data_IF_262455052248
#
_entry.id   IF_262455052248
#
_cell.length_a   1.000
_cell.length_b   1.000
_cell.length_c   1.000
_cell.angle_alpha   90.00
_cell.angle_beta   90.00
_cell.angle_gamma   90.00
#
_symmetry.space_group_name_H-M   'P 1'
#
loop_
_entity.id
_entity.type
_entity.pdbx_description
1 polymer ?
#
# COMPACT_ATOMS: atom_id res chain seq x y z
N UNK A 1 35.58 -62.85 -31.35
CA UNK A 1 36.07 -62.18 -29.56
C UNK A 1 35.63 -60.75 -30.50
N UNK A 2 34.55 -60.20 -30.38
CA UNK A 2 34.88 -58.65 -30.05
C UNK A 2 34.33 -57.92 -28.76
N UNK A 3 35.57 -56.98 -28.23
CA UNK A 3 36.01 -56.32 -27.33
C UNK A 3 35.12 -55.37 -26.80
N UNK A 4 34.40 -55.60 -25.72
CA UNK A 4 33.47 -54.85 -25.05
C UNK A 4 33.88 -53.56 -24.55
N UNK A 5 34.22 -52.18 -24.91
CA UNK A 5 34.39 -50.91 -24.28
C UNK A 5 33.48 -50.60 -23.71
N UNK A 6 33.44 -51.03 -22.32
CA UNK A 6 32.24 -49.79 -21.49
C UNK A 6 32.15 -48.56 -21.15
N UNK A 7 31.33 -47.61 -22.38
CA UNK A 7 31.69 -46.05 -21.72
C UNK A 7 30.82 -45.75 -20.26
N UNK A 8 32.08 -45.69 -19.36
CA UNK A 8 30.97 -44.82 -18.45
C UNK A 8 30.55 -43.99 -18.21
N UNK A 9 29.39 -43.62 -18.14
CA UNK A 9 28.79 -42.19 -18.30
C UNK A 9 29.49 -41.47 -17.13
N UNK A 10 29.73 -40.48 -16.82
CA UNK A 10 29.73 -39.36 -15.77
C UNK A 10 29.01 -38.67 -15.72
N UNK A 11 27.98 -38.81 -14.37
CA UNK A 11 26.68 -37.85 -13.92
C UNK A 11 27.66 -36.67 -13.22
N UNK A 12 28.04 -35.78 -14.39
CA UNK A 12 27.41 -34.63 -13.90
C UNK A 12 27.01 -33.93 -13.20
N UNK A 13 27.40 -33.96 -12.12
CA UNK A 13 26.22 -33.55 -11.02
C UNK A 13 26.38 -32.02 -11.15
N UNK A 14 25.12 -31.32 -11.87
CA UNK A 14 25.10 -29.94 -12.20
C UNK A 14 24.44 -29.13 -10.70
N UNK A 15 25.44 -28.41 -10.97
CA UNK A 15 25.79 -27.36 -9.19
C UNK A 15 23.73 -26.96 -8.87
N UNK A 16 23.42 -27.47 -8.06
CA UNK A 16 22.04 -27.49 -7.20
C UNK A 16 22.15 -25.69 -6.64
N UNK A 17 21.44 -25.15 -8.00
CA UNK A 17 21.60 -23.27 -7.51
C UNK A 17 20.34 -23.76 -6.05
N UNK A 18 21.25 -23.62 -5.11
CA UNK A 18 20.33 -23.47 -3.88
C UNK A 18 20.00 -21.78 -4.17
N UNK A 19 18.81 -21.58 -4.62
CA UNK A 19 17.67 -20.34 -4.55
C UNK A 19 17.41 -19.99 -3.02
N UNK A 20 18.30 -19.13 -2.68
CA UNK A 20 17.68 -18.74 -0.89
C UNK A 20 16.25 -18.23 -1.21
N UNK A 21 15.97 -19.06 -0.94
CA UNK A 21 13.79 -18.89 -0.39
C UNK A 21 13.84 -17.33 -0.08
N UNK A 22 14.06 -16.23 -0.32
CA UNK A 22 13.57 -15.16 0.74
C UNK A 22 12.15 -15.59 1.97
N UNK A 23 12.38 -14.99 2.71
CA UNK A 23 10.97 -15.16 3.69
C UNK A 23 10.14 -14.70 2.53
N UNK A 24 8.99 -14.49 2.44
CA UNK A 24 7.96 -14.06 1.29
C UNK A 24 7.66 -13.20 2.65
N UNK A 25 7.23 -11.93 2.45
CA UNK A 25 6.47 -10.90 2.89
C UNK A 25 4.85 -11.30 3.38
N UNK A 26 4.85 -10.69 4.65
CA UNK A 26 3.67 -10.51 5.01
C UNK A 26 2.83 -9.52 5.15
N UNK A 27 3.28 -8.78 4.99
CA UNK A 27 2.73 -7.27 4.48
C UNK A 27 3.91 -6.40 3.37
N UNK A 28 2.56 -6.03 2.77
CA UNK A 28 3.18 -4.78 2.06
C UNK A 28 2.51 -3.40 2.63
N UNK A 29 3.73 -2.04 2.52
CA UNK A 29 2.86 -0.92 3.10
C UNK A 29 3.48 -0.05 1.65
N UNK A 30 2.35 0.49 1.02
CA UNK A 30 2.15 0.76 0.33
C UNK A 30 2.13 2.72 -0.22
N UNK A 31 3.04 3.91 -0.37
CA UNK A 31 3.20 5.06 0.19
C UNK A 31 2.83 5.88 -1.17
N UNK A 32 1.86 6.05 -1.64
CA UNK A 32 1.86 7.10 -2.67
C UNK A 32 2.44 7.96 -2.24
N UNK A 33 3.68 8.94 -3.21
CA UNK A 33 4.16 10.26 -2.83
C UNK A 33 4.28 11.12 -3.97
N UNK A 34 4.16 12.53 -3.25
CA UNK A 34 4.43 13.50 -4.44
C UNK A 34 4.82 14.82 -4.20
N UNK A 35 5.74 15.44 -3.53
CA UNK A 35 6.36 16.55 -3.47
C UNK A 35 6.52 16.31 -1.96
N UNK A 36 6.90 14.97 -1.42
CA UNK A 36 6.87 14.55 0.22
C UNK A 36 8.38 14.25 0.73
N UNK A 37 9.55 14.90 -0.40
CA UNK A 37 10.70 14.80 0.15
C UNK A 37 11.11 15.11 1.57
N UNK A 38 10.94 16.13 2.63
CA UNK A 38 11.04 16.26 3.16
C UNK A 38 10.56 15.21 4.67
N UNK A 39 9.30 14.55 4.05
CA UNK A 39 8.50 13.63 5.20
C UNK A 39 9.23 11.97 4.98
N UNK A 40 9.88 12.15 4.09
CA UNK A 40 10.48 10.75 3.72
C UNK A 40 10.89 9.76 4.69
N UNK A 41 12.28 10.30 5.36
CA UNK A 41 13.15 9.96 6.09
C UNK A 41 11.99 9.75 7.80
N UNK A 42 11.58 10.40 8.08
CA UNK A 42 10.82 10.31 9.17
C UNK A 42 9.52 8.81 9.08
N UNK A 43 9.34 8.88 8.18
CA UNK A 43 8.08 8.03 7.55
C UNK A 43 8.39 6.90 7.64
N UNK A 44 9.39 6.56 6.56
CA UNK A 44 10.37 5.26 6.81
C UNK A 44 10.71 4.58 7.94
N UNK A 45 11.34 5.74 8.96
CA UNK A 45 11.64 5.32 9.89
C UNK A 45 10.49 5.09 11.22
N UNK A 46 9.50 5.77 10.74
CA UNK A 46 8.54 5.11 11.95
C UNK A 46 7.70 3.77 11.46
N UNK A 47 7.39 3.52 9.57
CA UNK A 47 7.02 2.52 8.69
C UNK A 47 7.72 1.04 9.93
N UNK A 48 8.96 1.22 9.69
CA UNK A 48 10.37 -0.04 9.75
C UNK A 48 9.92 0.13 11.34
N UNK A 49 10.09 0.97 12.00
CA UNK A 49 9.73 0.75 13.66
C UNK A 49 8.46 0.05 13.70
N UNK A 50 7.26 0.76 13.40
CA UNK A 50 6.11 -0.12 13.48
C UNK A 50 5.93 -1.56 13.02
N UNK A 51 6.29 -2.12 11.92
CA UNK A 51 6.82 -3.14 11.30
C UNK A 51 7.76 -3.99 11.93
N UNK A 52 8.21 -4.25 13.07
CA UNK A 52 9.05 -4.41 13.65
C UNK A 52 8.57 -6.09 13.85
N UNK A 53 9.48 -7.50 13.64
CA UNK A 53 8.40 -8.66 13.57
C UNK A 53 8.17 -9.03 12.47
N UNK A 54 7.09 -8.03 11.56
CA UNK A 54 6.39 -8.93 10.80
C UNK A 54 7.25 -8.03 9.14
N UNK A 55 7.71 -9.60 8.78
CA UNK A 55 8.26 -9.06 7.39
C UNK A 55 8.00 -8.41 6.16
N UNK A 56 7.80 -7.43 5.92
CA UNK A 56 7.20 -6.62 5.78
C UNK A 56 8.20 -5.86 4.47
N UNK A 57 7.35 -5.33 3.01
CA UNK A 57 7.43 -4.66 1.88
C UNK A 57 7.49 -3.48 2.27
N UNK A 58 7.83 -2.32 2.08
CA UNK A 58 7.71 -0.87 1.81
C UNK A 58 7.84 -0.37 0.14
N UNK A 59 6.59 -0.29 -0.34
CA UNK A 59 6.46 0.92 -1.83
C UNK A 59 6.38 1.83 -1.89
N UNK A 60 7.40 2.59 -2.13
CA UNK A 60 6.98 4.47 -3.21
C UNK A 60 6.60 4.24 -3.99
N UNK A 61 5.51 4.98 -3.82
CA UNK A 61 4.55 5.06 -5.55
C UNK A 61 5.04 6.14 -6.25
N UNK A 62 5.57 6.69 -6.71
CA UNK A 62 6.27 8.65 -6.44
C UNK A 62 5.73 8.70 -7.98
N UNK A 63 4.99 10.13 -8.08
CA UNK A 63 5.06 10.98 -9.06
C UNK A 63 5.09 12.33 -9.16
N UNK A 64 6.67 12.70 -7.78
CA UNK A 64 7.16 13.82 -8.13
C UNK A 64 8.03 13.73 -9.49
N UNK A 65 8.13 15.63 -9.56
CA UNK A 65 9.04 16.19 -10.47
C UNK A 65 9.90 16.80 -10.19
N UNK A 66 10.41 16.59 -8.47
CA UNK A 66 11.24 17.40 -8.02
C UNK A 66 12.45 16.03 -7.17
N UNK A 67 12.48 16.23 -6.03
CA UNK A 67 13.96 15.89 -5.48
C UNK A 67 13.58 14.29 -4.50
N UNK A 68 12.43 14.36 -4.46
CA UNK A 68 11.53 13.57 -3.46
C UNK A 68 12.12 11.94 -3.82
N UNK A 69 12.26 11.23 -5.69
CA UNK A 69 12.94 10.01 -5.81
C UNK A 69 14.35 9.64 -5.16
N UNK A 70 14.78 10.45 -5.06
CA UNK A 70 16.60 11.02 -5.01
C UNK A 70 16.57 10.94 -3.47
N UNK A 71 15.50 11.12 -2.33
CA UNK A 71 15.28 11.34 -0.98
C UNK A 71 15.24 9.85 -0.68
N UNK A 72 13.90 9.45 -1.52
CA UNK A 72 13.53 7.75 -0.70
C UNK A 72 14.61 6.96 -1.14
N UNK A 73 15.69 6.93 -2.53
CA UNK A 73 16.42 6.20 -2.46
C UNK A 73 17.60 6.59 -1.75
N UNK A 74 17.97 7.56 -1.03
CA UNK A 74 19.19 8.05 0.13
C UNK A 74 18.49 7.45 1.35
N UNK A 75 17.28 7.68 1.64
CA UNK A 75 16.88 7.19 3.23
C UNK A 75 16.44 5.70 3.48
N UNK A 76 16.08 4.56 1.82
CA UNK A 76 16.80 3.66 2.06
C UNK A 76 17.53 3.00 2.18
N UNK A 77 18.82 3.73 1.68
CA UNK A 77 20.08 2.92 1.98
C UNK A 77 20.61 3.21 3.57
N UNK A 78 20.53 4.16 3.61
CA UNK A 78 20.77 4.62 4.97
C UNK A 78 20.50 3.98 6.18
N UNK A 79 18.93 3.27 5.83
CA UNK A 79 18.39 2.14 6.34
C UNK A 79 18.71 0.60 6.12
N UNK A 80 19.78 0.29 5.23
CA UNK A 80 20.11 -0.83 4.69
C UNK A 80 20.76 -2.16 5.98
N UNK A 81 19.70 -2.75 6.41
CA UNK A 81 19.91 -4.05 7.55
C UNK A 81 18.54 -3.75 8.20
N UNK A 82 17.69 -2.91 8.05
CA UNK A 82 16.14 -3.20 8.70
C UNK A 82 16.01 -4.23 7.94
N UNK A 83 14.24 -4.80 8.66
CA UNK A 83 13.97 -5.78 8.63
C UNK A 83 12.76 -5.38 7.09
N UNK A 84 12.68 -4.64 7.17
CA UNK A 84 12.10 -4.43 5.48
C UNK A 84 12.95 -3.97 4.34
N UNK A 85 12.16 -4.79 3.75
CA UNK A 85 12.40 -4.53 2.13
C UNK A 85 12.02 -3.24 1.71
N UNK A 86 12.85 -2.53 0.64
CA UNK A 86 12.06 -1.33 0.11
C UNK A 86 12.34 -1.31 -1.02
N UNK A 87 11.19 -0.60 -2.07
CA UNK A 87 11.36 -0.27 -3.42
C UNK A 87 10.64 0.71 -3.60
N UNK A 88 10.91 1.21 -4.72
CA UNK A 88 10.57 2.66 -5.65
C UNK A 88 10.06 2.36 -6.57
N UNK A 89 8.55 2.51 -7.42
CA UNK A 89 8.18 2.83 -8.20
C UNK A 89 8.12 4.30 -8.82
N UNK A 90 8.92 4.98 -9.54
CA UNK A 90 8.70 6.15 -10.02
C UNK A 90 8.13 6.79 -11.24
N UNK A 91 6.81 7.08 -11.19
CA UNK A 91 5.64 7.27 -12.47
C UNK A 91 6.07 8.22 -13.23
N UNK A 92 6.68 8.45 -14.26
CA UNK A 92 6.89 9.78 -15.23
C UNK A 92 5.92 9.92 -16.31
N UNK A 93 5.54 11.54 -16.53
CA UNK A 93 4.97 11.99 -17.51
C UNK A 93 3.36 11.34 -17.71
N UNK A 94 2.87 10.47 -19.05
CA UNK A 94 1.95 9.80 -19.20
C UNK A 94 1.76 8.46 -18.16
N UNK A 95 2.79 7.50 -17.47
CA UNK A 95 2.55 7.05 -16.61
C UNK A 95 1.38 7.13 -15.40
N UNK A 96 1.84 8.54 -15.09
CA UNK A 96 0.91 9.06 -14.04
C UNK A 96 -0.63 9.26 -13.95
N UNK A 97 -1.39 8.05 -14.95
CA UNK A 97 -3.02 7.97 -14.92
C UNK A 97 -3.79 7.62 -13.25
N UNK A 98 -4.94 8.23 -13.48
CA UNK A 98 -5.96 7.61 -11.88
C UNK A 98 -5.35 8.90 -10.78
N UNK A 99 -4.23 9.53 -11.16
CA UNK A 99 -3.63 10.59 -9.44
C UNK A 99 -3.21 9.08 -8.54
N UNK A 100 -3.48 9.45 -7.39
CA UNK A 100 -3.00 9.02 -5.97
C UNK A 100 -4.08 7.26 -6.67
N UNK A 101 -4.99 7.30 -6.85
CA UNK A 101 -5.83 6.00 -7.04
C UNK A 101 -4.80 4.99 -7.67
N UNK A 102 -4.34 6.12 -9.27
CA UNK A 102 -3.70 5.04 -10.07
C UNK A 102 -2.56 4.66 -9.14
N UNK A 103 -1.63 5.04 -8.58
CA UNK A 103 -0.62 5.12 -7.82
C UNK A 103 -1.00 4.05 -6.89
N UNK A 104 -1.58 3.72 -6.46
CA UNK A 104 -2.14 2.71 -5.37
C UNK A 104 -2.07 1.28 -5.84
N UNK A 105 -2.71 1.54 -7.19
CA UNK A 105 -3.38 0.41 -8.07
C UNK A 105 -2.02 -0.11 -8.64
N UNK A 106 -0.90 0.82 -9.13
CA UNK A 106 0.35 0.24 -9.74
C UNK A 106 1.23 -0.32 -8.22
N UNK A 107 1.07 0.05 -7.03
CA UNK A 107 1.67 -0.60 -6.13
C UNK A 107 1.19 -1.78 -5.73
N UNK A 108 -0.36 -1.78 -6.03
CA UNK A 108 -0.97 -2.97 -5.44
C UNK A 108 -0.77 -4.23 -6.60
N UNK A 109 -0.20 -4.18 -7.89
CA UNK A 109 0.02 -5.03 -8.77
C UNK A 109 1.84 -5.06 -8.68
N UNK A 110 2.19 -4.28 -8.02
CA UNK A 110 3.81 -4.53 -8.06
C UNK A 110 4.08 -5.56 -7.03
N UNK A 111 2.76 -5.68 -5.98
CA UNK A 111 3.60 -6.15 -4.34
C UNK A 111 3.28 -8.20 -4.70
N UNK A 112 3.33 -8.96 -4.10
CA UNK A 112 2.78 -10.45 -3.77
C UNK A 112 2.67 -10.38 -2.43
N UNK A 113 2.90 -9.54 -1.53
CA UNK A 113 2.39 -9.43 0.10
C UNK A 113 1.04 -10.21 0.35
N UNK A 114 0.14 -10.48 1.21
CA UNK A 114 -1.36 -11.30 1.23
C UNK A 114 -1.86 -9.93 1.49
N UNK A 115 -1.10 -9.53 2.34
CA UNK A 115 -1.63 -8.46 2.93
C UNK A 115 -1.19 -6.48 2.56
N UNK A 116 -1.56 -5.62 1.80
CA UNK A 116 -1.56 -4.30 1.48
C UNK A 116 -1.95 -3.04 2.31
N UNK A 117 -0.77 -2.47 2.87
CA UNK A 117 -1.73 -1.19 3.72
C UNK A 117 -1.64 0.30 3.30
N UNK A 118 -2.18 0.77 2.67
CA UNK A 118 -1.81 1.97 2.42
C UNK A 118 -1.72 3.11 3.30
N UNK A 119 -1.42 4.09 2.66
CA UNK A 119 -1.23 5.29 4.06
C UNK A 119 -0.26 6.49 2.91
N UNK A 120 -0.90 7.54 3.26
CA UNK A 120 -0.16 8.92 3.04
C UNK A 120 0.72 9.35 3.11
N UNK A 121 1.66 9.84 2.51
CA UNK A 121 3.30 10.40 3.15
C UNK A 121 3.36 11.74 3.35
N UNK A 122 2.23 12.15 4.23
CA UNK A 122 2.32 13.25 4.84
C UNK A 122 2.30 13.33 6.34
N UNK A 123 2.72 12.16 6.77
CA UNK A 123 2.51 11.25 8.29
C UNK A 123 1.61 12.15 9.06
N UNK A 124 0.38 12.74 8.50
CA UNK A 124 -0.84 12.68 8.93
C UNK A 124 -1.50 11.31 9.46
N UNK A 125 -1.04 10.09 9.08
CA UNK A 125 -1.85 8.92 9.21
C UNK A 125 -0.43 8.43 10.24
N UNK A 126 -0.51 7.64 11.27
CA UNK A 126 0.43 7.43 12.02
C UNK A 126 0.83 5.71 12.11
N UNK A 127 1.82 5.47 11.72
CA UNK A 127 2.12 4.15 11.08
C UNK A 127 2.43 3.15 12.23
N UNK A 128 2.08 3.45 13.30
CA UNK A 128 2.12 2.58 14.92
C UNK A 128 0.64 1.80 14.61
N UNK A 129 -0.47 2.88 13.59
CA UNK A 129 -1.42 1.95 13.88
C UNK A 129 -1.91 0.29 12.46
N UNK A 130 -0.47 0.52 12.12
CA UNK A 130 -0.41 -0.23 10.88
C UNK A 130 -0.38 -2.21 11.70
N UNK A 131 0.34 -2.60 13.14
CA UNK A 131 -0.14 -3.60 13.55
C UNK A 131 -1.53 -4.28 14.18
N UNK A 132 -2.11 -3.32 14.29
CA UNK A 132 -3.63 -3.04 14.72
C UNK A 132 -4.12 -3.08 13.85
N UNK A 133 -4.51 -2.69 12.72
CA UNK A 133 -5.21 -3.16 11.29
C UNK A 133 -5.04 -4.76 10.98
N UNK A 134 -3.79 -5.08 10.91
CA UNK A 134 -3.31 -6.36 11.02
C UNK A 134 -3.64 -7.47 11.46
N UNK A 135 -3.38 -7.13 12.87
CA UNK A 135 -4.43 -8.06 14.18
C UNK A 135 -5.80 -7.90 14.41
N UNK A 136 -6.20 -7.35 13.76
CA UNK A 136 -7.92 -7.01 13.67
C UNK A 136 -8.33 -7.42 12.19
N UNK A 137 -7.85 -7.65 11.77
CA UNK A 137 -8.51 -7.76 10.14
C UNK A 137 -7.86 -9.14 10.36
N UNK A 138 -6.94 -9.85 10.76
CA UNK A 138 -6.92 -11.31 11.21
C UNK A 138 -7.92 -11.77 12.28
N UNK A 139 -8.16 -11.06 13.16
CA UNK A 139 -9.03 -11.86 14.16
C UNK A 139 -10.16 -11.94 13.88
N UNK A 140 -10.63 -10.75 12.96
CA UNK A 140 -11.98 -10.28 12.54
C UNK A 140 -12.50 -11.76 11.81
N UNK A 141 -11.33 -12.20 11.05
CA UNK A 141 -11.50 -12.61 9.36
C UNK A 141 -11.86 -11.35 7.94
N UNK A 142 -11.46 -10.18 8.47
CA UNK A 142 -11.78 -9.43 7.71
C UNK A 142 -11.06 -9.53 6.25
N UNK A 143 -11.62 -8.97 5.12
CA UNK A 143 -11.23 -8.89 3.70
C UNK A 143 -10.57 -7.46 3.68
N UNK A 144 -10.89 -6.56 4.82
CA UNK A 144 -10.41 -5.29 4.66
C UNK A 144 -10.42 -4.32 6.02
N UNK A 145 -9.12 -3.75 7.12
CA UNK A 145 -9.54 -3.08 7.51
C UNK A 145 -9.26 -1.44 7.46
N UNK A 146 -9.92 -0.76 7.85
CA UNK A 146 -10.07 0.70 7.89
C UNK A 146 -9.36 1.43 8.99
N UNK A 147 -8.52 2.23 8.93
CA UNK A 147 -8.24 3.02 9.91
C UNK A 147 -9.22 4.18 10.02
N UNK A 148 -10.22 4.10 10.50
CA UNK A 148 -11.51 5.20 10.58
C UNK A 148 -11.15 6.37 11.88
N UNK A 149 -11.29 7.95 11.50
CA UNK A 149 -11.54 9.06 11.88
C UNK A 149 -12.57 9.04 12.62
N UNK A 150 -13.73 8.16 12.82
CA UNK A 150 -15.13 8.28 12.98
C UNK A 150 -15.65 7.48 14.06
N UNK A 151 -14.56 6.18 14.50
CA UNK A 151 -14.90 5.02 15.11
C UNK A 151 -14.26 4.96 16.30
N UNK A 152 -14.99 4.24 17.67
CA UNK A 152 -14.33 4.47 18.49
C UNK A 152 -13.77 5.18 19.19
N UNK A 153 -12.39 5.26 19.26
CA UNK A 153 -11.69 6.54 19.82
C UNK A 153 -10.93 7.36 18.62
N UNK A 154 -11.64 6.69 17.87
CA UNK A 154 -10.91 7.89 16.42
C UNK A 154 -11.07 9.80 16.79
N UNK A 155 -10.19 9.93 15.67
CA UNK A 155 -9.95 11.60 15.92
C UNK A 155 -9.60 11.80 15.05
N UNK A 156 -10.42 13.49 14.41
CA UNK A 156 -10.14 14.61 13.26
C UNK A 156 -9.38 15.16 13.51
N UNK A 157 -8.44 15.59 14.52
CA UNK A 157 -7.64 16.83 15.13
C UNK A 157 -6.56 16.81 14.03
N UNK A 158 -6.57 16.61 13.22
CA UNK A 158 -5.49 17.31 12.28
C UNK A 158 -6.32 17.86 10.86
N UNK A 159 -7.36 17.86 11.28
CA UNK A 159 -8.76 18.22 10.13
C UNK A 159 -9.48 19.33 10.29
N UNK A 160 -8.51 20.45 9.23
CA UNK A 160 -9.16 22.02 9.67
C UNK A 160 -10.68 21.54 9.56
N UNK A 161 -11.42 22.94 9.85
CA UNK A 161 -12.40 23.07 10.04
C UNK A 161 -13.58 22.86 8.46
N UNK A 162 -12.96 23.11 7.84
CA UNK A 162 -13.41 23.47 6.30
C UNK A 162 -13.36 22.08 5.63
N UNK A 163 -12.29 22.13 5.90
CA UNK A 163 -11.78 20.26 5.10
C UNK A 163 -12.67 18.87 5.91
N UNK A 164 -12.97 19.44 7.53
CA UNK A 164 -13.97 18.45 8.19
C UNK A 164 -15.38 18.83 7.57
N UNK A 165 -15.66 19.60 7.69
CA UNK A 165 -17.25 19.55 6.36
C UNK A 165 -17.18 19.08 5.57
N UNK A 166 -16.43 19.20 4.22
CA UNK A 166 -16.20 18.74 3.00
C UNK A 166 -15.73 17.26 2.96
N UNK A 167 -15.48 16.68 4.19
CA UNK A 167 -15.08 15.12 4.26
C UNK A 167 -16.26 15.00 4.81
N UNK A 168 -17.18 15.44 5.68
CA UNK A 168 -18.31 14.99 6.40
C UNK A 168 -19.65 15.00 5.42
N UNK A 169 -19.91 16.13 4.23
CA UNK A 169 -20.23 16.02 3.41
C UNK A 169 -20.02 14.64 2.18
N UNK A 170 -18.89 14.51 2.01
CA UNK A 170 -18.75 13.64 0.99
C UNK A 170 -19.10 12.70 1.07
N UNK A 171 -18.17 12.32 2.61
CA UNK A 171 -18.57 10.58 3.46
C UNK A 171 -20.56 10.36 3.12
N UNK A 172 -21.34 11.06 3.67
CA UNK A 172 -22.64 11.36 3.68
C UNK A 172 -23.02 11.01 2.06
N UNK A 173 -22.79 11.50 1.20
CA UNK A 173 -22.71 11.27 0.00
C UNK A 173 -22.87 10.01 -0.66
N UNK A 174 -21.97 9.86 -0.11
CA UNK A 174 -21.00 8.28 -0.49
C UNK A 174 -22.16 7.64 0.38
N UNK A 175 -22.01 7.59 1.30
CA UNK A 175 -23.23 6.39 2.10
C UNK A 175 -24.40 6.78 1.55
N UNK A 176 -25.53 7.66 1.04
CA UNK A 176 -26.38 8.26 0.36
C UNK A 176 -27.02 6.87 -0.86
N UNK A 177 -25.57 7.00 -1.57
CA UNK A 177 -25.64 6.51 -3.09
C UNK A 177 -25.23 5.57 -3.05
N UNK A 178 -25.02 4.33 -2.10
CA UNK A 178 -24.16 2.98 -1.80
C UNK A 178 -24.56 2.83 -0.09
N UNK A 179 -25.81 2.79 0.09
CA UNK A 179 -26.22 2.62 1.28
C UNK A 179 -25.66 0.89 1.75
N UNK A 180 -25.96 0.06 0.52
CA UNK A 180 -25.47 -1.55 1.36
C UNK A 180 -24.03 -1.28 0.90
N UNK A 181 -23.64 -0.87 -0.02
CA UNK A 181 -21.50 -1.17 -0.06
C UNK A 181 -20.46 -0.55 1.20
N UNK A 182 -21.72 0.44 1.65
CA UNK A 182 -20.95 0.86 3.10
C UNK A 182 -21.85 0.99 4.15
N UNK A 183 -22.56 -0.27 4.46
CA UNK A 183 -23.33 -0.16 5.46
C UNK A 183 -22.09 -0.82 6.35
N UNK A 184 -21.97 -0.07 7.72
CA UNK A 184 -21.19 -0.36 8.74
C UNK A 184 -19.44 0.43 8.65
N UNK A 185 -19.41 1.30 7.42
CA UNK A 185 -18.38 2.00 7.34
C UNK A 185 -18.46 3.54 7.66
N UNK A 186 -17.84 3.14 9.02
CA UNK A 186 -17.97 5.18 8.98
C UNK A 186 -16.90 6.24 8.62
N UNK A 187 -15.84 5.46 8.30
CA UNK A 187 -15.07 6.54 6.96
C UNK A 187 -14.52 6.05 5.91
N UNK A 188 -15.24 5.80 4.91
CA UNK A 188 -15.28 5.71 3.81
C UNK A 188 -14.16 6.30 2.42
N UNK A 189 -14.01 7.42 3.06
CA UNK A 189 -12.80 8.38 2.75
C UNK A 189 -11.97 8.35 3.19
N UNK A 190 -10.89 7.48 4.48
CA UNK A 190 -9.92 7.26 4.64
C UNK A 190 -8.84 6.52 3.61
N UNK A 191 -7.34 7.79 3.43
CA UNK A 191 -6.63 7.19 2.73
C UNK A 191 -5.67 6.25 3.39
N UNK A 192 -6.11 5.41 4.75
CA UNK A 192 -5.51 4.91 5.08
C UNK A 192 -6.54 3.50 6.17
N UNK A 193 -5.60 2.05 5.24
CA UNK A 193 -6.06 1.28 5.26
C UNK A 193 -5.18 -0.06 4.80
N UNK A 194 -5.75 -1.40 5.53
CA UNK A 194 -5.45 -2.61 5.42
C UNK A 194 -5.82 -3.50 4.11
N UNK A 195 -5.94 -3.63 3.23
CA UNK A 195 -6.51 -4.59 1.91
C UNK A 195 -6.03 -6.25 2.07
N UNK A 196 -6.54 -7.20 2.08
CA UNK A 196 -6.13 -8.99 1.73
C UNK A 196 -6.15 -8.56 0.20
N UNK A 197 -4.59 -9.09 -0.80
CA UNK A 197 -4.59 -8.83 -1.89
C UNK A 197 -5.41 -9.66 -2.58
N UNK A 198 -5.85 -10.96 -1.89
CA UNK A 198 -6.41 -11.88 -2.93
C UNK A 198 -8.14 -11.71 -2.73
N UNK A 199 -8.73 -10.97 -2.06
CA UNK A 199 -9.71 -10.28 -1.78
C UNK A 199 -9.98 -9.70 -2.80
N UNK A 200 -8.99 -8.98 -3.72
CA UNK A 200 -9.72 -8.00 -4.57
C UNK A 200 -9.07 -8.07 -6.02
N UNK A 201 -10.19 -7.90 -7.15
CA UNK A 201 -9.90 -8.17 -8.57
C UNK A 201 -9.11 -6.40 -9.14
N UNK A 202 -7.82 -5.97 -8.85
CA UNK A 202 -7.60 -5.25 -9.61
C UNK A 202 -8.03 -4.86 -11.02
N UNK A 203 -8.36 -5.40 -12.16
CA UNK A 203 -8.86 -5.02 -13.31
C UNK A 203 -9.98 -4.71 -13.23
N UNK A 204 -10.85 -4.51 -12.29
CA UNK A 204 -12.22 -3.70 -12.25
C UNK A 204 -11.95 -2.29 -11.68
N UNK A 205 -10.42 -1.98 -11.38
CA UNK A 205 -10.66 -0.26 -10.43
C UNK A 205 -10.29 0.11 -11.66
N UNK A 206 -11.13 1.13 -11.63
CA UNK A 206 -10.62 2.70 -12.58
C UNK A 206 -10.54 3.71 -11.73
N UNK A 207 -9.69 4.05 -11.31
CA UNK A 207 -9.31 4.82 -10.24
C UNK A 207 -8.90 6.42 -11.16
N UNK A 208 -10.17 7.28 -10.13
CA UNK A 208 -10.19 8.77 -10.53
C UNK A 208 -10.09 9.36 -9.51
N UNK A 209 -8.53 10.00 -9.44
CA UNK A 209 -8.55 11.16 -8.36
C UNK A 209 -7.86 10.15 -6.87
N UNK A 210 -8.21 10.48 -5.79
CA UNK A 210 -7.37 10.08 -4.40
C UNK A 210 -8.01 9.28 -3.48
N UNK A 211 -9.73 9.04 -3.78
CA UNK A 211 -10.57 7.55 -3.19
C UNK A 211 -10.81 6.42 -3.61
N UNK A 212 -9.36 6.03 -3.69
CA UNK A 212 -9.38 4.21 -4.11
C UNK A 212 -10.03 3.44 -2.69
N UNK A 213 -10.27 3.66 -1.67
CA UNK A 213 -11.11 3.03 -0.80
C UNK A 213 -12.94 2.46 -1.06
N UNK A 214 -13.11 4.43 -1.26
CA UNK A 214 -14.49 3.91 -1.65
C UNK A 214 -15.05 2.97 -3.13
N UNK A 215 -13.90 3.27 -3.90
CA UNK A 215 -14.10 2.82 -5.11
C UNK A 215 -13.95 1.33 -5.05
N UNK A 216 -12.91 0.52 -3.70
CA UNK A 216 -12.45 -0.99 -3.55
C UNK A 216 -14.08 -1.46 -2.72
N UNK A 217 -14.79 -0.59 -2.12
CA UNK A 217 -15.81 -0.88 -1.43
C UNK A 217 -17.23 -1.06 -2.09
N UNK A 218 -16.87 -0.29 -3.40
CA UNK A 218 -18.44 -0.48 -3.76
C UNK A 218 -18.18 -1.00 -4.97
N UNK A 219 -16.63 -1.53 -5.85
CA UNK A 219 -16.40 -2.52 -6.97
C UNK A 219 -16.99 -3.87 -6.52
N UNK A 220 -15.91 -3.68 -5.13
CA UNK A 220 -16.57 -5.77 -4.39
C UNK A 220 -16.93 -5.77 -3.32
N UNK A 221 -18.23 -5.29 -4.06
CA UNK A 221 -19.53 -5.82 -3.00
C UNK A 221 -19.95 -6.89 -2.11
N UNK A 222 -18.64 -7.26 -1.74
CA UNK A 222 -18.88 -8.97 -0.40
C UNK A 222 -17.37 -8.52 0.19
N UNK A 223 -16.80 -7.68 0.40
CA UNK A 223 -15.23 -7.75 1.11
C UNK A 223 -16.19 -7.19 2.53
N UNK A 224 -15.65 -7.87 3.48
CA UNK A 224 -15.84 -8.17 5.16
C UNK A 224 -14.87 -6.68 5.22
N UNK A 225 -15.10 -5.84 5.97
CA UNK A 225 -14.89 -4.78 6.42
C UNK A 225 -14.53 -4.49 7.93
N UNK A 226 -13.72 -4.18 8.52
CA UNK A 226 -13.42 -3.93 10.17
C UNK A 226 -13.00 -2.75 10.11
N UNK A 227 -13.10 -1.87 11.05
CA UNK A 227 -12.73 -0.28 10.95
C UNK A 227 -12.30 -0.53 13.19
N UNK A 228 -11.10 0.25 12.53
CA UNK A 228 -10.06 0.74 13.83
C UNK A 228 -9.49 2.24 13.60
N UNK A 229 -9.99 2.64 15.40
CA UNK A 229 -10.41 4.05 15.18
C UNK A 229 -9.06 4.63 15.28
N UNK A 230 -8.69 5.93 15.49
CA UNK A 230 -7.31 6.64 15.29
C UNK A 230 -7.26 7.67 15.30
N UNK A 231 -6.32 8.42 15.77
CA UNK A 231 -6.28 10.38 15.67
C UNK A 231 -5.41 10.28 14.42
N UNK A 232 -6.27 11.51 13.60
CA UNK A 232 -5.61 11.83 12.53
C UNK A 232 -5.22 13.02 13.05
N UNK A 233 -3.57 12.73 12.64
CA UNK A 233 -2.33 14.06 13.17
C UNK A 233 -2.51 15.24 12.50
N UNK A 234 -1.77 16.48 13.06
CA UNK A 234 -1.49 17.37 12.31
C UNK A 234 -0.14 16.96 10.75
N UNK A 235 -0.14 17.72 10.12
CA UNK A 235 0.63 17.71 9.19
C UNK A 235 1.96 18.15 9.28
N UNK A 236 3.35 17.06 8.87
CA UNK A 236 4.48 17.52 9.48
C UNK A 236 4.92 18.46 8.64
N UNK A 237 4.68 18.49 7.43
CA UNK A 237 5.52 19.20 6.65
C UNK A 237 4.46 19.33 5.29
N UNK A 238 4.87 20.06 4.51
CA UNK A 238 3.75 20.56 3.04
C UNK A 238 2.91 21.34 2.97
N UNK A 239 1.89 21.58 2.29
CA UNK A 239 0.96 22.35 1.20
C UNK A 239 -0.78 21.48 1.45
N UNK A 240 -1.68 21.29 1.71
CA UNK A 240 -2.88 21.13 1.72
C UNK A 240 -3.31 21.13 0.41
N UNK A 241 -3.87 20.17 -0.10
CA UNK A 241 -4.15 19.82 -1.44
C UNK A 241 -5.84 19.78 -1.74
N UNK A 242 -6.50 19.66 -0.59
CA UNK A 242 -7.63 19.87 -0.40
C UNK A 242 -8.33 21.23 -0.86
N UNK A 243 -8.86 21.39 -1.95
CA UNK A 243 -9.77 22.06 -2.42
C UNK A 243 -10.69 22.07 -2.93
N UNK A 244 -11.81 22.90 -2.68
CA UNK A 244 -12.95 22.83 -2.95
C UNK A 244 -13.54 22.12 -4.67
N UNK A 245 -12.84 22.93 -5.45
CA UNK A 245 -12.25 22.06 -6.91
C UNK A 245 -12.55 20.78 -6.53
N UNK A 246 -11.66 19.78 -5.76
CA UNK A 246 -11.38 18.79 -5.35
C UNK A 246 -12.68 17.73 -5.35
N UNK A 247 -13.15 18.21 -3.91
CA UNK A 247 -14.26 18.21 -3.67
C UNK A 247 -15.78 17.98 -4.69
N UNK A 248 -15.92 19.18 -5.80
CA UNK A 248 -16.84 19.05 -6.75
C UNK A 248 -16.46 17.86 -7.70
N UNK A 249 -15.22 17.95 -8.38
CA UNK A 249 -14.46 16.65 -8.79
C UNK A 249 -14.87 15.13 -8.07
N UNK A 250 -14.62 14.98 -6.78
CA UNK A 250 -15.15 14.06 -6.15
C UNK A 250 -16.56 13.97 -6.20
N UNK A 251 -17.50 14.70 -6.62
CA UNK A 251 -18.84 14.30 -6.32
C UNK A 251 -19.35 13.86 -8.11
N UNK A 252 -18.18 14.38 -8.72
CA UNK A 252 -17.84 13.97 -10.28
C UNK A 252 -17.92 12.34 -10.44
N UNK A 253 -16.99 12.02 -9.33
CA UNK A 253 -16.64 10.16 -9.16
C UNK A 253 -17.90 9.61 -8.58
N UNK A 254 -18.23 9.92 -7.88
CA UNK A 254 -19.78 9.42 -7.01
C UNK A 254 -20.70 9.35 -8.02
N UNK A 255 -20.56 9.85 -8.80
CA UNK A 255 -22.32 9.76 -10.11
C UNK A 255 -21.56 8.63 -11.03
N UNK A 256 -20.02 9.00 -11.66
CA UNK A 256 -19.45 8.12 -12.59
C UNK A 256 -19.73 6.49 -11.76
N UNK A 257 -19.25 6.17 -10.94
CA UNK A 257 -19.73 5.17 -9.83
C UNK A 257 -20.86 4.86 -9.69
N UNK A 258 -21.60 5.28 -9.58
CA UNK A 258 -23.21 5.06 -9.66
C UNK A 258 -23.85 4.19 -10.64
N UNK A 259 -23.63 5.24 -11.79
CA UNK A 259 -23.95 5.06 -13.20
C UNK A 259 -23.42 3.99 -14.10
N UNK A 260 -21.92 3.32 -13.33
CA UNK A 260 -21.38 2.37 -13.89
C UNK A 260 -19.97 3.16 -14.96
N UNK A 261 -20.22 4.28 -15.36
CA UNK A 261 -19.70 4.91 -16.37
C UNK A 261 -17.96 4.83 -15.65
N UNK A 262 -17.42 4.19 -16.07
CA UNK A 262 -15.80 3.49 -16.47
C UNK A 262 -15.90 3.54 -17.92
N UNK A 263 -15.02 4.29 -18.09
CA UNK A 263 -14.03 4.09 -19.66
C UNK A 263 -14.35 2.66 -19.43
N UNK A 264 -14.53 1.86 -20.73
CA UNK A 264 -14.20 0.25 -20.56
C UNK A 264 -12.60 0.54 -20.42
N UNK A 265 -11.98 -0.38 -19.87
CA UNK A 265 -10.61 -0.25 -20.23
C UNK A 265 -10.40 -0.24 -21.26
N UNK A 266 -9.01 0.70 -22.03
CA UNK A 266 -8.67 0.31 -23.35
C UNK A 266 -8.10 -1.25 -23.13
N UNK A 267 -8.60 -2.17 -23.54
CA UNK A 267 -8.26 -3.48 -23.65
C UNK A 267 -6.86 -3.65 -23.44
N UNK A 268 -6.45 -4.11 -22.39
CA UNK A 268 -5.24 -4.17 -21.34
C UNK A 268 -5.05 -2.41 -21.57
N UNK A 269 -4.89 -1.86 -20.39
CA UNK A 269 -3.76 -0.62 -20.15
C UNK A 269 -3.08 -1.44 -20.54
N UNK A 270 -1.75 -0.70 -21.27
CA UNK A 270 -0.90 -0.72 -21.60
C UNK A 270 -0.03 -0.98 -19.90
N UNK A 271 0.07 -2.03 -19.18
CA UNK A 271 0.61 -1.92 -17.82
C UNK A 271 2.25 -1.72 -18.24
N UNK A 272 2.71 -0.56 -19.23
CA UNK A 272 3.64 0.62 -18.92
C UNK A 272 4.11 -0.09 -17.62
N UNK A 273 5.39 -1.31 -17.97
CA UNK A 273 5.94 -1.99 -17.06
C UNK A 273 6.53 -0.93 -16.06
N UNK A 274 5.62 -0.95 -15.07
CA UNK A 274 6.36 0.08 -13.86
C UNK A 274 7.84 -0.28 -13.25
N UNK A 275 8.73 -0.08 -13.72
CA UNK A 275 9.86 0.01 -13.64
C UNK A 275 10.21 -0.24 -11.55
N UNK A 276 9.72 -1.79 -11.09
CA UNK A 276 10.39 -1.63 -9.68
C UNK A 276 11.54 -1.57 -9.06
N UNK A 277 12.35 -0.69 -8.52
CA UNK A 277 13.43 -0.25 -8.26
C UNK A 277 13.63 -0.98 -6.95
N UNK A 278 14.21 -2.40 -7.18
CA UNK A 278 14.49 -2.98 -5.58
C UNK A 278 15.85 -2.20 -4.70
N UNK A 279 15.34 -1.41 -3.55
CA UNK A 279 16.09 -0.41 -3.21
C UNK A 279 17.22 -0.97 -1.64
N UNK A 280 16.05 -1.66 -1.10
CA UNK A 280 17.00 -2.93 0.14
C UNK A 280 15.87 -4.21 0.09
N UNK A 281 16.72 -4.93 -0.24
CA UNK A 281 16.44 -6.12 -0.35
C UNK A 281 16.10 -6.85 1.37
N UNK A 282 15.56 -7.78 1.86
CA UNK A 282 14.88 -8.52 2.93
C UNK A 282 15.78 -9.61 3.65
N UNK A 283 16.92 -9.01 4.49
CA UNK A 283 17.86 -9.77 4.85
C UNK A 283 17.63 -10.53 6.50
N UNK A 284 17.65 -11.76 6.68
CA UNK A 284 17.01 -13.09 7.08
C UNK A 284 18.90 -12.38 8.18
N UNK A 285 17.35 -12.51 9.05
CA UNK A 285 17.81 -12.17 10.80
C UNK A 285 18.32 -13.93 11.89
N UNK A 286 20.04 -14.00 10.95
CA UNK A 286 20.64 -15.64 11.25
C UNK A 286 20.89 -14.59 13.18
N UNK A 287 19.88 -15.13 13.51
CA UNK A 287 19.94 -15.48 14.84
C UNK A 287 21.05 -16.49 15.14
N UNK A 288 22.42 -16.26 14.69
CA UNK A 288 23.10 -16.97 15.57
C UNK A 288 23.03 -17.37 17.19
N UNK A 289 22.36 -18.86 17.26
CA UNK A 289 22.27 -19.23 18.61
C UNK A 289 23.82 -19.93 18.79
N UNK A 290 24.99 -19.10 19.59
CA UNK A 290 26.21 -19.74 20.13
C UNK A 290 25.39 -20.59 20.78
N UNK A 291 25.80 -21.99 20.87
CA UNK A 291 25.86 -23.25 21.54
C UNK A 291 26.79 -23.07 22.35
N UNK A 292 26.87 -22.89 23.41
CA UNK A 292 28.11 -23.21 24.54
C UNK A 292 28.05 -24.35 25.08
N UNK A 293 29.05 -25.24 24.22
CA UNK A 293 29.43 -26.25 24.85
C UNK A 293 29.76 -26.06 26.16
N UNK A 294 29.70 -26.35 26.68
CA UNK A 294 30.18 -26.85 28.26
C UNK A 294 30.93 -27.99 28.66
N UNK A 295 32.51 -27.94 28.08
CA UNK A 295 33.57 -29.03 28.87
C UNK A 295 33.12 -29.81 29.79
#
# INVERSE_FOLDING_TARGET
MPDQTMFAIREDAAPALAGTVQPLAKLAVLVPTRKEAANIEELLGRISAAATGIPTEIVFVDDSDDHTPVVIRAAARQRGGDACQVSLIHRRGGQRTGSLGGAVVDGLHAVSAPWACVLDADLQHPPEVIPTLLTTAERDRADLAIASRYCGTGRADGLGPVRAVISTVCGSAARLLFPVRLRGVTDPMSGFFLVRRSAVDLDVLRPRGFKILLELLVRHGGLRATEVGYTFADRHAGESKGTLREGLAYLGSLADLRLGRGTPPPSRFPVCPVEVEPLVPLTRHTRTVRARCRA
#
